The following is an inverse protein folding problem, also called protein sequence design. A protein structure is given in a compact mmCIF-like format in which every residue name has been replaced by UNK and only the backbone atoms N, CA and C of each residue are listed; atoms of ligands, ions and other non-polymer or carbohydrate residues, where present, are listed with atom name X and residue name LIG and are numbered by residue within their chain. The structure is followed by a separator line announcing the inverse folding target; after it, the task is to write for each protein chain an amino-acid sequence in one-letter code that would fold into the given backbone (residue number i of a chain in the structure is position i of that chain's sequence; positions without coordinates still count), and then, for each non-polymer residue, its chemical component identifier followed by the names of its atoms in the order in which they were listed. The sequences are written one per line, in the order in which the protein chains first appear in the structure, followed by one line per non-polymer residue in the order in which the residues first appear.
data_IF_965594638495
#
_entry.id   IF_965594638495
#
_cell.length_a   1.000
_cell.length_b   1.000
_cell.length_c   1.000
_cell.angle_alpha   90.00
_cell.angle_beta   90.00
_cell.angle_gamma   90.00
#
_symmetry.space_group_name_H-M   'P 1'
#
loop_
_entity.id
_entity.type
_entity.pdbx_description
1 polymer ?
#
# COMPACT_ATOMS: atom_id res chain seq x y z
N UNK A 1 -0.28 14.94 -13.80
CA UNK A 1 -1.03 14.84 -12.36
C UNK A 1 -1.62 13.35 -12.52
N UNK A 2 -1.10 12.75 -11.56
CA UNK A 2 -0.66 11.07 -11.37
C UNK A 2 -2.37 10.94 -11.93
N UNK A 3 -3.63 11.27 -11.29
CA UNK A 3 -5.21 10.77 -11.72
C UNK A 3 -6.27 11.93 -11.60
N UNK A 4 -7.41 12.06 -11.51
CA UNK A 4 -8.16 12.67 -11.43
C UNK A 4 -9.63 11.91 -10.44
N UNK A 5 -8.95 10.58 -9.97
CA UNK A 5 -9.74 10.10 -9.22
C UNK A 5 -9.95 9.04 -8.96
N UNK A 6 -8.79 8.75 -7.40
CA UNK A 6 -8.70 7.72 -7.23
C UNK A 6 -8.89 6.59 -5.67
N UNK A 7 -9.14 5.87 -5.58
CA UNK A 7 -9.53 4.56 -5.11
C UNK A 7 -8.56 4.62 -3.93
N UNK A 8 -8.91 4.29 -2.38
CA UNK A 8 -7.87 4.24 -1.84
C UNK A 8 -8.21 3.59 -0.69
N UNK A 9 -7.10 2.60 -0.12
CA UNK A 9 -7.51 1.53 0.83
C UNK A 9 -6.33 1.29 2.10
N UNK A 10 -5.85 0.40 2.99
CA UNK A 10 -4.85 0.46 3.92
C UNK A 10 -4.98 -0.74 4.79
N UNK A 11 -3.81 -1.27 5.53
CA UNK A 11 -4.08 -1.61 6.69
C UNK A 11 -4.59 -3.22 6.48
N UNK A 12 -4.53 -3.83 5.51
CA UNK A 12 -5.49 -4.98 5.05
C UNK A 12 -5.00 -6.55 5.74
N UNK A 13 -3.56 -6.01 6.11
CA UNK A 13 -2.73 -6.93 6.84
C UNK A 13 -2.99 -8.81 6.45
N UNK A 14 -2.49 -9.11 5.02
CA UNK A 14 -2.72 -10.61 4.97
C UNK A 14 -1.92 -11.29 5.88
N UNK A 15 -2.17 -12.42 6.60
CA UNK A 15 -1.10 -12.96 7.08
C UNK A 15 -1.60 -12.89 8.57
N UNK A 16 -2.78 -12.21 8.95
CA UNK A 16 -2.90 -11.90 10.41
C UNK A 16 -3.11 -13.05 11.24
N UNK A 17 -2.99 -13.01 12.53
CA UNK A 17 -4.13 -14.60 13.14
C UNK A 17 -3.16 -15.62 12.56
N UNK A 18 -1.85 -15.76 12.49
CA UNK A 18 -1.14 -17.25 12.24
C UNK A 18 -1.33 -17.39 10.84
N UNK A 19 -1.14 -16.76 9.81
CA UNK A 19 -1.49 -16.53 8.61
C UNK A 19 -2.88 -17.77 8.47
N UNK A 20 -3.89 -17.03 8.84
CA UNK A 20 -5.18 -17.75 9.44
C UNK A 20 -5.89 -17.77 7.62
N UNK A 21 -5.94 -18.71 6.63
CA UNK A 21 -6.84 -18.90 5.83
C UNK A 21 -8.45 -18.21 5.79
N UNK A 22 -9.11 -18.15 6.78
CA UNK A 22 -10.26 -17.41 7.08
C UNK A 22 -10.17 -16.12 6.81
N UNK A 23 -9.11 -15.44 7.66
CA UNK A 23 -8.84 -14.47 8.01
C UNK A 23 -8.48 -13.91 5.92
N UNK A 24 -7.63 -14.55 5.55
CA UNK A 24 -6.99 -14.09 4.31
C UNK A 24 -7.85 -13.98 3.20
N UNK A 25 -8.79 -15.23 3.70
CA UNK A 25 -10.48 -14.88 2.69
C UNK A 25 -11.22 -13.99 2.65
N UNK A 26 -11.16 -13.41 4.12
CA UNK A 26 -12.05 -12.14 4.46
C UNK A 26 -11.03 -10.80 3.58
N UNK A 27 -9.96 -10.91 4.05
CA UNK A 27 -9.59 -10.08 3.42
C UNK A 27 -9.22 -10.08 1.86
N UNK A 28 -9.42 -11.17 0.86
CA UNK A 28 -9.79 -11.43 -0.48
C UNK A 28 -11.23 -10.78 -0.63
N UNK A 29 -12.03 -11.12 0.09
CA UNK A 29 -13.63 -10.79 -0.28
C UNK A 29 -13.44 -8.98 -0.18
N UNK A 30 -13.09 -8.54 0.63
CA UNK A 30 -13.02 -7.44 0.39
C UNK A 30 -11.67 -6.25 -0.28
N UNK A 31 -11.07 -7.09 -0.88
CA UNK A 31 -9.98 -6.44 -2.47
C UNK A 31 -11.39 -6.64 -3.66
N UNK A 32 -11.94 -7.82 -3.37
CA UNK A 32 -12.78 -7.49 -4.65
C UNK A 32 -14.08 -7.11 -4.49
N UNK A 33 -14.65 -6.91 -3.16
CA UNK A 33 -15.83 -5.87 -3.15
C UNK A 33 -15.21 -4.49 -3.45
N UNK A 34 -13.71 -4.03 -2.80
CA UNK A 34 -13.50 -2.65 -3.14
C UNK A 34 -13.36 -2.49 -4.47
N UNK A 35 -12.82 -3.53 -5.61
CA UNK A 35 -12.53 -3.35 -6.88
C UNK A 35 -14.45 -2.62 -7.44
N UNK A 36 -14.86 -3.52 -7.14
CA UNK A 36 -16.45 -3.50 -7.40
C UNK A 36 -16.94 -1.77 -7.04
N UNK A 37 -16.66 -1.43 -6.13
CA UNK A 37 -16.95 -0.20 -5.40
C UNK A 37 -15.70 0.81 -6.55
N UNK A 38 -15.09 0.47 -6.34
CA UNK A 38 -14.10 1.56 -7.41
C UNK A 38 -14.56 1.75 -8.81
N UNK A 39 -14.89 0.95 -9.43
CA UNK A 39 -15.35 0.70 -10.93
C UNK A 39 -16.87 1.34 -10.87
N UNK A 40 -17.39 0.99 -9.73
CA UNK A 40 -19.01 1.83 -9.79
C UNK A 40 -18.81 3.53 -9.68
N UNK A 41 -17.64 4.19 -9.38
CA UNK A 41 -17.18 5.40 -8.70
C UNK A 41 -16.20 5.79 -10.19
N UNK A 42 -16.24 5.06 -11.30
CA UNK A 42 -15.41 5.23 -12.09
C UNK A 42 -13.83 5.64 -11.83
N UNK A 43 -12.98 5.08 -10.85
CA UNK A 43 -11.80 5.29 -10.17
C UNK A 43 -11.05 4.30 -11.11
N UNK A 44 -10.13 4.93 -12.10
CA UNK A 44 -9.10 4.12 -13.30
C UNK A 44 -7.58 3.96 -12.56
N UNK A 45 -7.54 4.38 -11.04
CA UNK A 45 -6.31 4.64 -10.58
C UNK A 45 -6.79 4.01 -8.86
N UNK A 46 -5.45 2.98 -8.63
CA UNK A 46 -5.77 2.44 -7.21
C UNK A 46 -4.57 3.09 -6.49
N UNK A 47 -4.27 3.77 -4.70
CA UNK A 47 -3.43 3.50 -4.01
C UNK A 47 -3.46 2.88 -2.66
N UNK A 48 -3.21 1.72 -2.35
CA UNK A 48 -2.35 1.16 -1.17
C UNK A 48 -2.12 1.58 -0.83
N UNK A 49 -2.02 2.32 0.85
CA UNK A 49 -1.70 3.25 1.64
C UNK A 49 -0.63 2.63 2.57
N UNK A 50 -0.37 0.94 2.37
CA UNK A 50 0.74 0.17 3.52
C UNK A 50 0.03 -1.08 4.30
N UNK A 51 0.81 -1.53 4.72
CA UNK A 51 0.47 -2.62 5.93
C UNK A 51 -0.25 -3.66 4.40
N UNK A 52 0.05 -3.81 3.71
CA UNK A 52 -0.27 -5.42 3.11
C UNK A 52 -0.22 -6.82 3.82
N UNK A 53 1.00 -6.61 4.44
CA UNK A 53 1.52 -8.61 5.16
C UNK A 53 1.61 -7.95 6.57
N UNK A 54 1.23 -8.57 7.23
CA UNK A 54 1.06 -8.78 8.99
C UNK A 54 2.58 -8.63 9.37
N UNK A 55 3.39 -9.61 8.99
CA UNK A 55 4.80 -10.06 9.00
C UNK A 55 6.04 -9.50 8.39
N UNK A 56 6.65 -8.84 9.26
CA UNK A 56 8.06 -7.93 8.04
C UNK A 56 8.91 -8.95 7.78
N UNK A 57 9.16 -10.10 8.79
CA UNK A 57 10.54 -10.72 8.61
C UNK A 57 10.42 -12.23 7.81
N UNK A 58 8.96 -12.34 7.47
CA UNK A 58 8.97 -13.73 6.73
C UNK A 58 7.23 -13.69 6.19
N UNK A 59 7.48 -14.76 5.01
CA UNK A 59 5.90 -14.43 4.12
C UNK A 59 5.54 -15.63 4.32
N UNK A 60 4.46 -16.18 5.21
CA UNK A 60 4.21 -17.52 4.21
C UNK A 60 3.45 -18.03 3.25
N UNK A 61 4.06 -18.91 2.71
CA UNK A 61 3.87 -19.65 1.21
C UNK A 61 2.05 -19.00 1.37
N UNK A 62 1.06 -19.95 1.85
CA UNK A 62 -0.25 -19.27 1.46
C UNK A 62 -0.48 -18.33 1.25
N UNK A 63 0.06 -17.39 2.53
CA UNK A 63 0.06 -15.81 2.16
C UNK A 63 0.78 -15.03 1.06
N UNK A 64 1.45 -15.40 0.69
CA UNK A 64 1.81 -15.27 -0.92
C UNK A 64 1.72 -15.56 -2.08
N UNK A 65 0.60 -16.94 -1.95
CA UNK A 65 -0.23 -17.30 -3.21
C UNK A 65 -1.72 -15.61 -3.11
N UNK A 66 -2.07 -15.40 -1.91
CA UNK A 66 -3.04 -14.75 -1.85
C UNK A 66 -2.97 -13.04 -2.81
N UNK A 67 -1.36 -12.85 -1.78
CA UNK A 67 -0.59 -11.59 -2.40
C UNK A 67 -0.95 -11.59 -3.64
N UNK A 68 -0.30 -12.43 -4.42
CA UNK A 68 -0.23 -12.47 -5.98
C UNK A 68 -1.56 -12.44 -6.75
N UNK A 69 -2.58 -13.15 -6.20
CA UNK A 69 -3.71 -13.47 -6.75
C UNK A 69 -4.32 -12.19 -6.39
N UNK A 70 -4.48 -11.08 -5.27
CA UNK A 70 -5.33 -10.10 -5.23
C UNK A 70 -4.51 -8.85 -5.84
N UNK A 71 -3.11 -8.88 -6.16
CA UNK A 71 -2.62 -7.90 -6.89
C UNK A 71 -2.50 -8.10 -8.33
N UNK A 72 -2.81 -9.81 -8.98
CA UNK A 72 -2.91 -9.74 -10.64
C UNK A 72 -4.36 -8.87 -10.63
N UNK A 73 -5.47 -9.07 -9.90
CA UNK A 73 -6.47 -9.03 -9.44
C UNK A 73 -6.62 -7.22 -9.25
N UNK A 74 -6.04 -6.65 -8.63
CA UNK A 74 -5.82 -4.95 -8.69
C UNK A 74 -5.31 -4.75 -9.88
N UNK A 75 -4.16 -5.11 -10.44
CA UNK A 75 -3.75 -4.84 -11.74
C UNK A 75 -4.44 -4.87 -12.68
N UNK A 76 -5.02 -6.21 -12.86
CA UNK A 76 -6.12 -5.90 -14.36
C UNK A 76 -7.56 -4.85 -14.07
N UNK A 77 -7.89 -4.51 -12.77
CA UNK A 77 -8.96 -3.83 -12.34
C UNK A 77 -8.59 -2.21 -12.66
N UNK A 78 -7.27 -1.51 -12.70
CA UNK A 78 -6.93 -1.08 -12.40
C UNK A 78 -5.92 -0.26 -13.71
N UNK A 79 -6.27 1.19 -14.34
CA UNK A 79 -4.73 1.60 -14.90
C UNK A 79 -3.83 1.33 -13.97
N UNK A 80 -3.77 2.00 -12.94
CA UNK A 80 -2.90 2.24 -11.76
C UNK A 80 -2.71 2.00 -10.85
N UNK A 81 -2.19 1.26 -10.41
CA UNK A 81 -2.30 0.86 -8.50
C UNK A 81 -0.91 0.90 -7.86
N UNK A 82 -0.80 2.27 -7.14
CA UNK A 82 0.55 2.49 -6.46
C UNK A 82 0.16 1.79 -4.97
N UNK A 83 1.28 1.29 -4.75
CA UNK A 83 1.65 0.40 -3.20
C UNK A 83 2.57 1.17 -2.48
N UNK A 84 2.19 1.71 -1.37
CA UNK A 84 2.92 2.13 -1.07
C UNK A 84 3.51 1.12 0.55
N UNK A 85 4.47 1.00 0.54
CA UNK A 85 5.05 0.72 1.85
C UNK A 85 4.81 1.01 3.03
N UNK A 86 4.05 0.10 4.01
CA UNK A 86 3.89 0.84 5.70
C UNK A 86 4.74 0.17 6.42
N UNK A 87 4.90 0.33 7.52
CA UNK A 87 5.80 0.25 8.55
C UNK A 87 6.18 -1.81 8.54
N UNK A 88 4.87 -2.59 8.16
CA UNK A 88 5.05 -4.06 8.49
C UNK A 88 5.43 -4.77 7.18
N UNK A 89 5.55 -3.54 6.16
CA UNK A 89 5.84 -4.62 4.87
C UNK A 89 7.50 -4.40 4.70
N UNK A 90 8.05 -3.69 5.37
CA UNK A 90 9.50 -3.03 5.81
C UNK A 90 9.90 -4.45 6.90
N UNK A 91 11.58 -4.46 6.49
CA UNK A 91 12.20 -5.58 7.03
C UNK A 91 12.74 -5.22 8.23
N UNK A 92 13.50 -3.52 7.87
CA UNK A 92 13.80 -2.18 8.30
C UNK A 92 12.96 -1.70 8.99
N UNK A 93 12.58 -1.24 10.51
CA UNK A 93 11.64 0.15 10.88
C UNK A 93 12.22 1.33 10.12
N UNK A 94 13.71 1.48 9.74
CA UNK A 94 14.25 3.02 9.57
C UNK A 94 14.79 2.72 8.29
N UNK A 95 14.81 1.62 7.40
CA UNK A 95 15.59 1.66 6.52
C UNK A 95 14.49 0.80 5.57
N UNK A 96 13.90 1.40 3.97
CA UNK A 96 13.32 1.15 3.05
C UNK A 96 13.94 -0.18 1.92
N UNK A 97 15.48 -0.61 2.22
CA UNK A 97 16.14 -1.54 1.40
C UNK A 97 15.59 -2.63 1.08
N UNK A 98 14.56 -3.53 2.00
CA UNK A 98 13.88 -4.63 1.87
C UNK A 98 12.60 -4.87 2.09
N UNK A 99 11.41 -5.01 1.47
CA UNK A 99 10.40 -4.48 1.32
C UNK A 99 10.05 -6.43 1.69
N UNK A 100 8.82 -6.74 1.69
CA UNK A 100 7.53 -7.92 2.00
C UNK A 100 7.33 -8.08 0.42
N UNK A 101 7.47 -6.89 -0.42
CA UNK A 101 6.17 -6.70 -1.67
C UNK A 101 6.96 -7.09 -3.06
N UNK A 102 8.46 -6.90 -2.80
CA UNK A 102 9.54 -6.99 -3.76
C UNK A 102 9.14 -8.14 -5.27
N UNK A 103 8.69 -8.87 -4.76
CA UNK A 103 8.26 -10.56 -5.34
C UNK A 103 7.22 -9.58 -6.41
N UNK A 104 6.22 -9.28 -6.24
CA UNK A 104 5.14 -8.82 -7.09
C UNK A 104 5.31 -7.23 -7.97
N UNK A 105 6.25 -6.99 -7.97
CA UNK A 105 6.87 -5.78 -8.64
C UNK A 105 6.87 -5.80 -10.51
N UNK A 106 7.14 -6.30 -10.65
CA UNK A 106 6.59 -7.26 -12.30
C UNK A 106 5.24 -7.30 -12.65
N UNK A 107 4.06 -7.50 -11.51
CA UNK A 107 2.67 -7.76 -12.17
C UNK A 107 2.25 -6.68 -12.67
N UNK A 108 2.00 -6.48 -13.79
CA UNK A 108 1.39 -5.61 -14.92
C UNK A 108 0.43 -4.36 -13.82
N UNK A 109 0.93 -2.90 -14.24
CA UNK A 109 0.05 -1.85 -13.68
C UNK A 109 0.39 -1.63 -12.30
N UNK A 110 1.33 -2.73 -11.34
CA UNK A 110 1.35 -2.41 -10.13
C UNK A 110 2.89 -1.66 -10.01
N UNK A 111 3.13 -0.72 -8.88
CA UNK A 111 3.89 0.27 -9.22
C UNK A 111 4.03 0.38 -7.49
N UNK A 112 5.53 -0.37 -7.25
CA UNK A 112 5.99 -0.20 -5.77
C UNK A 112 6.27 0.94 -5.47
N UNK A 113 5.76 2.07 -4.47
CA UNK A 113 6.40 3.01 -3.98
C UNK A 113 7.31 3.16 -2.77
N UNK A 114 8.49 2.99 -3.27
CA UNK A 114 9.97 2.58 -2.22
C UNK A 114 10.51 4.01 -2.45
N UNK A 115 10.05 4.87 -3.03
CA UNK A 115 10.49 6.64 -3.11
C UNK A 115 9.41 7.65 -3.11
N UNK A 116 9.67 8.58 -2.81
CA UNK A 116 8.73 10.13 -3.13
C UNK A 116 8.24 10.10 -4.64
N UNK A 117 7.10 9.69 -4.57
CA UNK A 117 6.73 10.15 -5.85
C UNK A 117 6.22 11.80 -5.66
N UNK A 118 6.23 12.70 -5.95
CA UNK A 118 5.39 14.35 -6.02
C UNK A 118 5.06 14.87 -7.17
N UNK A 119 4.24 14.69 -8.04
CA UNK A 119 4.07 15.73 -9.19
C UNK A 119 2.67 16.88 -8.92
N UNK A 120 3.15 17.87 -9.44
CA UNK A 120 2.09 18.96 -8.73
C UNK A 120 1.65 19.35 -7.75
N UNK A 121 0.34 18.78 -7.64
CA UNK A 121 -0.63 18.95 -5.86
C UNK A 121 -0.83 17.92 -5.35
N UNK A 122 0.09 16.72 -5.97
CA UNK A 122 0.09 15.25 -5.26
C UNK A 122 1.49 14.69 -5.03
N UNK A 123 1.25 14.21 -3.47
CA UNK A 123 2.40 13.58 -3.15
C UNK A 123 2.25 11.73 -2.76
N UNK A 124 2.79 10.84 -3.35
CA UNK A 124 2.41 10.15 -3.15
C UNK A 124 3.91 9.53 -2.14
N UNK A 125 3.60 9.00 -0.52
CA UNK A 125 4.56 8.91 0.03
C UNK A 125 5.32 7.13 0.80
N UNK A 126 6.31 6.43 0.31
CA UNK A 126 6.45 5.62 1.63
C UNK A 126 6.55 5.56 3.15
N UNK A 127 6.53 5.06 3.65
CA UNK A 127 6.96 4.70 5.33
C UNK A 127 7.88 5.60 5.42
N UNK A 128 7.82 6.80 6.48
CA UNK A 128 8.86 7.77 6.85
C UNK A 128 9.77 7.25 7.69
N UNK A 129 10.75 7.03 7.15
CA UNK A 129 12.37 6.32 7.79
C UNK A 129 13.28 7.78 8.51
N UNK A 130 14.02 7.51 9.29
CA UNK A 130 14.63 8.47 10.04
C UNK A 130 13.69 10.62 10.05
N UNK A 131 14.54 11.10 9.94
CA UNK A 131 14.06 12.30 9.97
C UNK A 131 13.23 12.95 8.49
N UNK A 132 12.59 12.03 7.91
CA UNK A 132 12.08 12.42 6.67
C UNK A 132 11.03 13.09 6.90
N UNK A 133 10.50 13.01 7.75
CA UNK A 133 9.22 13.62 8.49
C UNK A 133 9.22 14.76 8.54
N UNK A 134 10.50 15.34 8.85
CA UNK A 134 10.73 17.10 8.97
C UNK A 134 10.81 17.61 7.27
N UNK A 135 10.76 16.49 6.01
CA UNK A 135 10.29 17.26 4.81
C UNK A 135 8.65 17.45 4.41
N UNK A 136 7.96 16.66 5.09
CA UNK A 136 6.38 16.09 5.03
C UNK A 136 6.00 17.87 5.77
N UNK A 137 6.50 17.98 6.75
CA UNK A 137 6.17 19.74 7.62
C UNK A 137 6.26 20.69 6.44
N UNK A 138 7.06 20.96 5.45
CA UNK A 138 7.86 21.74 4.48
C UNK A 138 6.80 21.72 3.25
N UNK A 139 6.49 20.36 2.71
CA UNK A 139 5.14 20.37 1.80
C UNK A 139 4.51 21.56 1.57
N UNK A 140 3.93 21.27 0.51
CA UNK A 140 2.81 22.59 -0.31
C UNK A 140 1.79 21.54 -0.81
N UNK A 141 2.29 20.48 -1.61
CA UNK A 141 1.36 19.67 -1.97
C UNK A 141 -0.31 19.72 -1.36
N UNK A 142 -1.20 19.69 -2.30
CA UNK A 142 -2.63 19.79 -1.52
C UNK A 142 -2.97 18.85 -1.32
N UNK A 143 -2.49 17.24 -1.88
CA UNK A 143 -3.06 15.82 -1.46
C UNK A 143 -1.86 14.87 -1.23
N UNK A 144 -1.40 14.45 0.00
CA UNK A 144 -0.29 13.88 0.35
C UNK A 144 -1.36 12.50 0.82
N UNK A 145 -0.90 11.27 0.02
CA UNK A 145 -1.18 10.37 0.58
C UNK A 145 0.29 9.18 1.22
N UNK A 146 0.43 8.31 2.29
CA UNK A 146 1.29 7.29 2.58
C UNK A 146 0.86 6.73 4.06
N UNK A 147 1.74 6.15 4.70
CA UNK A 147 1.89 5.82 5.76
C UNK A 147 2.70 6.10 6.56
N UNK A 148 1.99 7.11 7.77
CA UNK A 148 2.74 7.55 8.78
C UNK A 148 3.13 7.46 10.64
N UNK A 149 3.49 8.21 11.18
CA UNK A 149 3.59 7.74 12.50
C UNK A 149 4.20 9.09 12.18
N UNK A 150 3.78 10.41 12.80
CA UNK A 150 4.37 11.78 12.76
C UNK A 150 4.17 12.09 14.46
N UNK A 151 5.09 13.01 14.73
CA UNK A 151 5.36 13.70 16.14
C UNK A 151 4.34 14.15 16.16
N UNK A 152 3.57 14.47 17.25
CA UNK A 152 2.65 15.23 18.03
C UNK A 152 1.08 14.33 17.47
N UNK A 153 1.16 13.45 16.78
CA UNK A 153 0.02 12.84 16.40
C UNK A 153 -0.52 11.95 17.43
N UNK A 154 -1.11 11.72 18.26
CA UNK A 154 -1.76 10.44 19.28
C UNK A 154 -2.39 9.16 18.42
N UNK A 155 -1.49 8.38 18.12
CA UNK A 155 -2.19 7.13 17.84
C UNK A 155 -3.00 6.63 19.19
N UNK A 156 -4.21 6.37 18.69
CA UNK A 156 -5.30 6.14 20.09
C UNK A 156 -5.44 4.59 20.30
#
# INVERSE_FOLDING_TARGET
MFFKKVACFTDIHFGLKGNSRVHNDDCEAFVIWFIEQAKLHGCETCIFLGDWHHHRSATNVSTMNYTVSNMERLGKAFEKVYVIMGNHDLYYRDKREINSMEYIRNIPNIHIVNEWLVEDDVAIIPWVVQDEWKKIEKMKQKYVFGHFELPYFKMN
#
